data_IF_996794294409
#
_entry.id   IF_996794294409
#
_cell.length_a   1.000
_cell.length_b   1.000
_cell.length_c   1.000
_cell.angle_alpha   90.00
_cell.angle_beta   90.00
_cell.angle_gamma   90.00
#
_symmetry.space_group_name_H-M   'P 1'
#
loop_
_entity.id
_entity.type
_entity.pdbx_description
1 polymer ?
#
# COMPACT_ATOMS: atom_id res chain seq x y z
N UNK A 1 -26.37 7.14 -3.22
CA UNK A 1 -25.87 7.70 -4.27
C UNK A 1 -24.61 7.11 -3.50
N UNK A 2 -23.27 7.12 -4.57
CA UNK A 2 -22.16 6.34 -3.89
C UNK A 2 -21.17 7.95 -3.62
N UNK A 3 -20.87 7.77 -2.23
CA UNK A 3 -20.02 8.40 -1.70
C UNK A 3 -18.44 8.49 -1.33
N UNK A 4 -18.01 6.88 -1.53
CA UNK A 4 -16.40 6.34 -1.49
C UNK A 4 -16.77 5.55 -2.91
N UNK A 5 -15.28 5.50 -3.57
CA UNK A 5 -14.55 4.80 -4.40
C UNK A 5 -13.35 4.57 -3.91
N UNK A 6 -12.93 2.87 -3.99
CA UNK A 6 -12.00 2.25 -3.37
C UNK A 6 -10.81 1.72 -4.39
N UNK A 7 -10.13 2.02 -5.26
CA UNK A 7 -9.31 1.32 -6.05
C UNK A 7 -7.67 0.95 -5.92
N UNK A 8 -7.55 -0.29 -6.03
CA UNK A 8 -6.47 -0.68 -6.24
C UNK A 8 -5.18 -0.09 -6.99
N UNK A 9 -4.01 -0.43 -7.01
CA UNK A 9 -3.00 0.18 -7.45
C UNK A 9 -2.30 -0.46 -8.77
N UNK A 10 -2.06 -2.24 -8.39
CA UNK A 10 -1.21 -2.46 -9.34
C UNK A 10 -2.36 -3.58 -9.96
N UNK A 11 -1.80 -2.55 -11.67
CA UNK A 11 -3.00 -3.76 -12.84
C UNK A 11 -4.25 -3.02 -12.95
N UNK A 12 -4.34 -2.12 -11.86
CA UNK A 12 -6.18 -1.15 -11.93
C UNK A 12 -5.87 0.15 -12.03
N UNK A 13 -5.11 0.82 -11.62
CA UNK A 13 -5.17 2.48 -11.45
C UNK A 13 -3.95 2.53 -11.97
N UNK A 14 -2.44 2.12 -11.96
CA UNK A 14 -0.68 1.74 -12.35
C UNK A 14 -0.95 1.65 -13.69
N UNK A 15 -0.70 2.57 -14.40
CA UNK A 15 -0.11 1.56 -15.83
C UNK A 15 0.98 0.73 -16.21
N UNK A 16 1.30 -0.08 -17.21
CA UNK A 16 2.69 -0.73 -17.39
C UNK A 16 4.11 -0.15 -16.71
N UNK A 17 4.25 1.45 -17.00
CA UNK A 17 5.23 2.35 -16.29
C UNK A 17 5.18 2.51 -15.11
N UNK A 18 4.29 1.82 -13.94
CA UNK A 18 3.53 1.93 -12.21
C UNK A 18 3.66 3.64 -12.07
N UNK A 19 3.28 4.22 -13.02
CA UNK A 19 2.83 5.44 -13.02
C UNK A 19 1.05 5.69 -13.17
N UNK A 20 0.68 6.62 -12.37
CA UNK A 20 -1.03 7.08 -12.41
C UNK A 20 -1.09 7.80 -13.91
N UNK A 21 -2.08 7.12 -15.13
CA UNK A 21 -2.14 8.27 -16.14
C UNK A 21 -3.26 9.11 -15.79
N UNK A 22 -2.37 10.38 -17.04
CA UNK A 22 -3.34 11.61 -16.59
C UNK A 22 -5.06 11.25 -16.95
N UNK A 23 -5.51 10.41 -17.69
CA UNK A 23 -7.09 10.59 -17.67
C UNK A 23 -7.75 9.80 -16.22
N UNK A 24 -7.06 8.61 -15.58
CA UNK A 24 -7.15 8.80 -14.22
C UNK A 24 -7.29 9.73 -12.89
N UNK A 25 -6.08 10.56 -13.45
CA UNK A 25 -5.44 11.52 -12.11
C UNK A 25 -6.90 12.48 -12.69
N UNK A 26 -7.27 12.62 -13.68
CA UNK A 26 -8.73 13.90 -13.78
C UNK A 26 -9.69 13.45 -13.38
N UNK A 27 -10.03 11.77 -13.15
CA UNK A 27 -11.29 11.38 -13.30
C UNK A 27 -11.48 11.14 -11.41
N UNK A 28 -9.76 10.95 -11.06
CA UNK A 28 -10.18 11.22 -9.35
C UNK A 28 -10.74 12.32 -9.03
N UNK A 29 -9.55 13.68 -9.83
CA UNK A 29 -10.13 14.66 -9.32
C UNK A 29 -11.62 15.31 -9.08
N UNK A 30 -12.28 14.66 -10.72
CA UNK A 30 -13.28 15.14 -10.94
C UNK A 30 -14.52 14.54 -9.78
N UNK A 31 -14.52 13.02 -9.54
CA UNK A 31 -15.24 12.41 -8.74
C UNK A 31 -15.13 13.08 -7.00
N UNK A 32 -13.70 13.80 -6.73
CA UNK A 32 -13.56 14.32 -5.78
C UNK A 32 -14.24 15.80 -5.63
N UNK A 33 -14.48 16.39 -6.86
CA UNK A 33 -15.69 17.71 -7.05
C UNK A 33 -16.42 17.62 -6.86
N UNK A 34 -17.37 16.10 -6.85
CA UNK A 34 -18.69 15.83 -6.93
C UNK A 34 -19.09 15.36 -5.25
N UNK A 35 -17.98 15.70 -4.38
CA UNK A 35 -17.85 15.60 -3.18
C UNK A 35 -18.20 13.51 -3.31
N UNK A 36 -17.27 12.92 -4.02
CA UNK A 36 -17.02 11.04 -3.23
C UNK A 36 -15.35 11.22 -2.76
N UNK A 37 -14.89 10.42 -1.90
CA UNK A 37 -14.15 10.40 -1.35
C UNK A 37 -13.39 9.26 -2.35
N UNK A 38 -12.29 9.40 -2.67
CA UNK A 38 -11.51 8.24 -3.54
C UNK A 38 -9.99 7.35 -2.43
N UNK A 39 -10.50 6.55 -2.29
CA UNK A 39 -9.32 6.21 -1.07
C UNK A 39 -8.26 4.71 -2.34
N UNK A 40 -6.99 5.48 -1.87
CA UNK A 40 -6.38 3.82 -2.12
C UNK A 40 -6.18 2.92 -1.49
N UNK A 41 -6.40 1.35 -2.07
CA UNK A 41 -6.49 0.43 -1.50
C UNK A 41 -5.43 -0.87 -2.15
N UNK A 42 -4.61 -0.92 -1.13
CA UNK A 42 -3.29 -2.22 -1.86
C UNK A 42 -2.62 -2.52 -0.86
N UNK A 43 -1.81 -3.96 -1.46
CA UNK A 43 -1.19 -4.64 -0.51
C UNK A 43 0.09 -3.90 -0.28
N UNK A 44 0.44 -2.82 -0.55
CA UNK A 44 1.67 -1.85 -0.77
C UNK A 44 1.90 -1.49 0.77
N UNK A 45 3.29 -1.67 1.72
CA UNK A 45 3.49 -0.52 2.42
C UNK A 45 2.98 1.07 1.64
N UNK A 46 2.67 1.76 2.88
CA UNK A 46 1.87 3.40 2.50
C UNK A 46 3.31 3.95 2.01
N UNK A 47 5.09 3.72 2.16
CA UNK A 47 5.98 4.36 1.50
C UNK A 47 6.20 4.07 0.24
N UNK A 48 6.00 2.61 -0.56
CA UNK A 48 5.68 2.22 -1.13
C UNK A 48 4.33 2.63 -2.32
N UNK A 49 3.02 2.94 -1.77
CA UNK A 49 1.87 3.51 -2.33
C UNK A 49 1.74 4.63 -2.65
N UNK A 50 2.73 5.41 -1.42
CA UNK A 50 2.92 7.13 -2.08
C UNK A 50 3.51 7.22 -2.94
N UNK A 51 4.53 6.51 -3.87
CA UNK A 51 6.03 6.87 -4.49
C UNK A 51 4.80 7.33 -5.63
N UNK A 52 4.16 6.50 -6.36
CA UNK A 52 3.68 7.01 -7.57
C UNK A 52 2.36 8.00 -7.84
N UNK A 53 2.21 8.11 -6.25
CA UNK A 53 1.24 9.28 -5.83
C UNK A 53 1.40 10.95 -5.56
N UNK A 54 2.89 11.19 -5.27
CA UNK A 54 3.53 11.91 -5.08
C UNK A 54 3.90 12.32 -6.13
N UNK A 55 4.26 11.79 -7.07
CA UNK A 55 4.26 12.81 -8.86
C UNK A 55 2.89 13.41 -9.59
N UNK A 56 2.11 13.14 -8.51
CA UNK A 56 0.39 14.03 -8.94
C UNK A 56 0.43 15.24 -8.10
N UNK A 57 -0.89 15.39 -8.05
CA UNK A 57 -1.19 16.94 -7.39
C UNK A 57 -2.83 16.31 -6.30
N UNK A 58 -2.70 14.73 -6.53
CA UNK A 58 -3.77 13.71 -5.81
C UNK A 58 -3.27 14.14 -4.50
N UNK A 59 -4.45 14.25 -3.65
CA UNK A 59 -4.57 14.34 -2.24
C UNK A 59 -5.56 13.27 -1.64
N UNK A 60 -5.39 12.24 -1.76
CA UNK A 60 -6.27 10.78 -1.27
C UNK A 60 -5.75 10.30 0.00
N UNK A 61 -6.60 9.36 1.03
CA UNK A 61 -6.60 8.19 1.76
C UNK A 61 -5.88 7.45 1.03
N UNK A 62 -5.46 6.51 2.19
CA UNK A 62 -4.71 4.88 2.02
C UNK A 62 -5.40 3.69 2.89
N UNK A 63 -5.51 3.13 2.23
CA UNK A 63 -5.69 1.11 2.37
C UNK A 63 -4.44 0.76 2.41
N UNK A 64 -3.28 0.76 3.54
CA UNK A 64 -2.41 -0.08 2.59
C UNK A 64 -1.83 -1.21 3.58
N UNK A 65 -1.09 -2.18 3.27
CA UNK A 65 -0.80 -4.20 4.42
C UNK A 65 -2.13 -4.51 3.94
N UNK A 66 -2.68 -4.25 2.82
CA UNK A 66 -4.45 -5.35 3.09
C UNK A 66 -5.33 -5.32 3.87
N UNK A 67 -5.36 -3.59 4.50
CA UNK A 67 -6.14 -3.19 5.52
C UNK A 67 -5.34 -2.68 7.06
N UNK A 68 -3.84 -3.30 6.80
CA UNK A 68 -3.40 -3.61 8.07
C UNK A 68 -3.10 -1.64 8.28
N UNK A 69 -3.12 -1.05 7.64
CA UNK A 69 -2.90 0.35 8.12
C UNK A 69 -3.85 1.27 7.07
N UNK A 70 -4.49 2.24 7.77
CA UNK A 70 -5.13 3.02 7.06
C UNK A 70 -4.43 4.89 7.60
N UNK A 71 -4.73 5.75 6.59
CA UNK A 71 -4.43 6.61 6.23
C UNK A 71 -5.04 7.71 5.87
N UNK A 72 -5.28 9.27 6.60
CA UNK A 72 -6.10 10.04 5.95
C UNK A 72 -5.11 10.63 4.79
N UNK A 73 -5.73 11.47 4.37
CA UNK A 73 -5.31 12.69 2.88
C UNK A 73 -4.13 13.46 3.34
N UNK A 74 -3.84 13.44 4.72
CA UNK A 74 -2.85 14.06 5.27
C UNK A 74 -1.80 13.25 5.74
N UNK A 75 -1.95 11.99 5.87
CA UNK A 75 -0.74 10.82 5.68
C UNK A 75 -0.52 10.61 7.58
N UNK A 76 -1.57 11.09 8.39
CA UNK A 76 -1.97 10.68 9.41
C UNK A 76 -3.10 9.20 9.77
N UNK A 77 -1.99 8.59 10.95
CA UNK A 77 -2.46 7.34 10.91
C UNK A 77 -3.99 7.12 11.14
N UNK A 78 -4.64 6.53 10.82
CA UNK A 78 -6.46 6.21 11.44
C UNK A 78 -6.59 5.55 12.21
N UNK A 79 -5.86 4.56 11.95
CA UNK A 79 -5.72 2.85 12.42
C UNK A 79 -4.89 1.98 12.10
N UNK A 80 -4.46 1.14 12.74
CA UNK A 80 -3.52 0.47 12.27
C UNK A 80 -3.77 -1.15 13.19
N UNK A 81 -3.73 -2.31 12.20
CA UNK A 81 -3.46 -3.79 13.13
C UNK A 81 -1.96 -4.52 12.91
N UNK A 82 -1.26 -4.59 14.06
CA UNK A 82 0.23 -5.53 14.24
C UNK A 82 -0.24 -6.92 14.36
N UNK A 83 0.55 -7.61 14.30
CA UNK A 83 1.16 -8.46 14.73
C UNK A 83 2.09 -8.54 16.09
N UNK A 84 1.37 -9.17 17.11
CA UNK A 84 2.75 -8.95 18.45
C UNK A 84 3.83 -9.62 18.24
N UNK A 85 4.94 -8.87 18.74
CA UNK A 85 6.39 -9.06 18.65
C UNK A 85 6.58 -10.78 19.19
N UNK A 86 5.99 -11.42 19.85
CA UNK A 86 6.08 -12.95 19.72
C UNK A 86 5.73 -13.56 18.94
N UNK A 87 4.38 -13.33 18.02
CA UNK A 87 3.96 -13.56 17.39
C UNK A 87 4.84 -13.48 16.52
N UNK A 88 5.56 -13.08 15.90
CA UNK A 88 6.00 -12.63 14.14
C UNK A 88 7.18 -13.34 15.27
N UNK A 89 7.93 -13.25 16.14
CA UNK A 89 9.51 -14.82 15.83
C UNK A 89 8.90 -15.92 16.17
N UNK A 90 7.99 -16.16 16.24
CA UNK A 90 7.36 -17.57 16.39
C UNK A 90 7.20 -17.72 14.86
N UNK A 91 6.55 -17.00 14.20
CA UNK A 91 6.31 -16.85 12.75
C UNK A 91 7.40 -17.15 11.68
N UNK A 92 8.57 -16.11 12.13
CA UNK A 92 9.49 -16.31 11.37
C UNK A 92 10.54 -17.19 11.35
N UNK A 93 10.69 -17.64 12.86
CA UNK A 93 11.31 -19.46 13.07
C UNK A 93 11.20 -20.40 12.55
N UNK A 94 9.09 -20.29 12.14
CA UNK A 94 8.95 -21.77 11.51
C UNK A 94 9.34 -21.65 10.04
N UNK A 95 9.02 -20.22 9.69
CA UNK A 95 9.42 -20.41 7.56
C UNK A 95 10.74 -20.31 8.00
N UNK A 96 11.87 -19.96 8.47
CA UNK A 96 13.26 -20.18 8.62
C UNK A 96 13.49 -21.61 8.34
N UNK A 97 13.12 -22.31 9.60
CA UNK A 97 13.52 -23.83 9.87
C UNK A 97 12.94 -24.80 8.78
N UNK A 98 12.24 -24.12 7.81
CA UNK A 98 11.71 -24.73 6.69
C UNK A 98 11.96 -24.03 5.58
N UNK A 99 13.07 -22.98 4.95
CA UNK A 99 13.51 -22.63 4.01
C UNK A 99 13.02 -21.91 2.84
N UNK A 100 11.39 -21.42 3.53
CA UNK A 100 10.49 -20.44 3.18
C UNK A 100 11.14 -19.01 3.23
N UNK A 101 11.15 -18.50 1.85
CA UNK A 101 11.31 -16.62 2.17
C UNK A 101 10.51 -16.64 2.88
N UNK A 102 10.29 -15.19 3.57
CA UNK A 102 9.71 -14.22 3.87
C UNK A 102 9.96 -12.69 4.23
N UNK A 103 8.86 -11.50 4.00
CA UNK A 103 9.10 -10.34 4.31
C UNK A 103 8.22 -9.92 5.53
N UNK A 104 8.71 -9.33 6.22
CA UNK A 104 8.05 -8.65 7.74
C UNK A 104 8.09 -7.22 7.00
N UNK A 105 6.99 -6.76 6.89
CA UNK A 105 6.58 -5.10 6.66
C UNK A 105 6.37 -4.25 8.40
N UNK A 106 7.13 -3.23 8.20
CA UNK A 106 6.63 -2.19 9.55
C UNK A 106 6.37 -1.29 8.91
N UNK A 107 6.31 0.00 9.74
CA UNK A 107 5.64 1.49 9.33
C UNK A 107 6.39 2.40 8.97
N UNK A 108 7.95 1.64 8.56
CA UNK A 108 9.39 2.31 8.21
C UNK A 108 10.17 1.24 7.43
N UNK A 109 9.59 0.11 7.45
CA UNK A 109 11.08 -0.36 6.44
C UNK A 109 9.92 -1.91 6.08
N UNK A 110 10.73 -2.85 4.82
CA UNK A 110 10.70 -4.01 4.92
C UNK A 110 11.93 -4.98 5.07
N UNK A 111 11.94 -6.16 6.34
CA UNK A 111 12.42 -6.98 6.70
C UNK A 111 12.73 -8.41 6.02
N UNK A 112 14.03 -8.78 5.40
CA UNK A 112 13.80 -10.30 4.53
C UNK A 112 14.82 -10.58 5.48
N UNK A 113 15.89 -11.92 5.51
CA UNK A 113 16.80 -12.65 5.80
C UNK A 113 17.55 -12.81 4.22
N UNK A 114 16.77 -13.00 3.13
CA UNK A 114 17.83 -12.96 2.18
C UNK A 114 17.28 -11.43 0.66
N UNK A 115 18.31 -10.23 1.13
CA UNK A 115 18.01 -9.31 0.20
C UNK A 115 18.33 -9.56 -1.32
N UNK A 116 19.24 -10.63 -1.32
CA UNK A 116 19.42 -11.08 -3.13
C UNK A 116 18.05 -11.64 -3.19
N UNK A 117 16.89 -12.32 -2.79
CA UNK A 117 15.93 -13.03 -3.26
C UNK A 117 14.91 -11.78 -3.38
N UNK A 118 15.10 -10.53 -2.78
CA UNK A 118 13.48 -9.49 -3.12
C UNK A 118 14.25 -9.01 -4.44
N UNK A 119 15.49 -8.77 -5.37
CA UNK A 119 16.28 -8.25 -6.22
C UNK A 119 15.32 -9.89 -7.21
N UNK A 120 14.90 -10.63 -6.91
CA UNK A 120 14.56 -11.54 -8.47
C UNK A 120 13.19 -11.54 -8.27
N UNK A 121 12.54 -10.88 -7.35
CA UNK A 121 10.81 -10.92 -7.42
C UNK A 121 10.43 -9.92 -7.75
N UNK A 122 10.96 -8.46 -7.78
CA UNK A 122 10.86 -7.33 -8.69
C UNK A 122 11.59 -6.84 -9.70
#
# INVERSE_FOLDING_TARGET
MIKLIATDMDGTLLNAAHEISQPNIDAIKYAQEQGITVVIATGRAFYEAQAPVADTDLTVPYICLNGAEVRDETFNVMSTSHLNKSLVHKITNVLKDAGIYYQVYTSRAIYTEDPQRDLDIY
#
